data_IF_273296804415
#
_entry.id   IF_273296804415
#
_cell.length_a   1.000
_cell.length_b   1.000
_cell.length_c   1.000
_cell.angle_alpha   90.00
_cell.angle_beta   90.00
_cell.angle_gamma   90.00
#
_symmetry.space_group_name_H-M   'P 1'
#
loop_
_entity.id
_entity.type
_entity.pdbx_description
1 polymer ?
#
# COMPACT_ATOMS: atom_id res chain seq x y z
N UNK A 1 -19.42 -15.19 76.15
CA UNK A 1 -19.82 -15.47 74.71
C UNK A 1 -18.61 -14.66 73.98
N UNK A 2 -17.91 -15.79 72.96
CA UNK A 2 -17.05 -15.73 72.15
C UNK A 2 -17.22 -15.14 70.95
N UNK A 3 -17.44 -14.32 70.17
CA UNK A 3 -17.53 -14.19 68.92
C UNK A 3 -16.77 -14.66 67.73
N UNK A 4 -16.50 -15.19 66.82
CA UNK A 4 -15.98 -15.47 65.68
C UNK A 4 -16.26 -14.78 64.73
N UNK A 5 -15.35 -13.23 64.15
CA UNK A 5 -15.37 -12.83 63.48
C UNK A 5 -14.38 -13.82 61.85
N UNK A 6 -15.31 -13.59 61.34
CA UNK A 6 -15.21 -14.30 59.44
C UNK A 6 -14.62 -13.78 58.54
N UNK A 7 -13.34 -13.85 58.29
CA UNK A 7 -12.90 -13.05 57.35
C UNK A 7 -13.13 -13.49 55.81
N UNK A 8 -13.94 -12.33 55.01
CA UNK A 8 -14.68 -12.92 53.48
C UNK A 8 -12.82 -12.60 53.23
N UNK A 9 -12.26 -13.89 52.40
CA UNK A 9 -11.97 -13.74 51.20
C UNK A 9 -12.20 -13.47 50.34
N UNK A 10 -12.07 -12.06 49.48
CA UNK A 10 -12.24 -11.78 47.93
C UNK A 10 -11.75 -12.33 46.57
N UNK A 11 -12.64 -13.16 46.20
CA UNK A 11 -12.39 -14.33 44.96
C UNK A 11 -11.55 -13.27 44.19
N UNK A 12 -10.06 -13.96 43.89
CA UNK A 12 -9.75 -13.58 42.90
C UNK A 12 -10.12 -13.83 41.74
N UNK A 13 -10.04 -13.30 40.69
CA UNK A 13 -9.95 -13.62 39.40
C UNK A 13 -9.32 -14.57 38.81
N UNK A 14 -10.48 -15.58 38.23
CA UNK A 14 -9.76 -17.25 37.68
C UNK A 14 -8.77 -16.48 36.31
N UNK A 15 -7.23 -16.79 36.70
CA UNK A 15 -6.22 -16.66 35.74
C UNK A 15 -7.00 -16.49 34.23
N UNK A 16 -7.65 -17.19 33.68
CA UNK A 16 -7.97 -17.46 32.33
C UNK A 16 -8.65 -16.12 31.98
N UNK A 17 -9.24 -14.98 32.81
CA UNK A 17 -10.01 -13.85 32.15
C UNK A 17 -8.88 -12.93 32.95
N UNK A 18 -8.16 -12.82 33.66
CA UNK A 18 -6.80 -12.32 33.17
C UNK A 18 -6.31 -12.19 32.04
N UNK A 19 -5.40 -13.07 31.45
CA UNK A 19 -4.93 -13.69 30.16
C UNK A 19 -6.22 -13.42 29.43
N UNK A 20 -7.39 -13.23 29.36
CA UNK A 20 -8.10 -12.64 28.30
C UNK A 20 -8.09 -10.98 27.77
N UNK A 21 -7.87 -10.42 29.40
CA UNK A 21 -7.92 -9.50 29.19
C UNK A 21 -6.33 -8.77 28.69
N UNK A 22 -5.17 -9.30 29.39
CA UNK A 22 -3.93 -9.21 28.65
C UNK A 22 -3.63 -9.34 27.16
N UNK A 23 -4.59 -10.64 26.68
CA UNK A 23 -4.36 -10.59 25.47
C UNK A 23 -5.15 -9.16 24.52
N UNK A 24 -6.22 -9.59 25.08
CA UNK A 24 -7.37 -8.21 24.62
C UNK A 24 -5.83 -6.82 24.67
N UNK A 25 -5.65 -6.21 25.91
CA UNK A 25 -5.14 -5.15 25.73
C UNK A 25 -4.10 -4.93 24.82
N UNK A 26 -3.22 -5.98 24.88
CA UNK A 26 -1.86 -6.07 23.77
C UNK A 26 -2.66 -5.87 22.25
N UNK A 27 -3.87 -6.86 22.33
CA UNK A 27 -4.15 -6.64 20.49
C UNK A 27 -4.61 -5.67 20.02
N UNK A 28 -5.41 -4.61 21.27
CA UNK A 28 -5.69 -3.05 21.22
C UNK A 28 -5.02 -2.31 20.73
N UNK A 29 -3.64 -2.38 21.58
CA UNK A 29 -2.07 -1.78 21.15
C UNK A 29 -1.83 -2.06 19.77
N UNK A 30 -1.55 -3.00 19.51
CA UNK A 30 -1.62 -3.49 18.21
C UNK A 30 -2.69 -2.60 17.23
N UNK A 31 -3.65 -2.61 17.58
CA UNK A 31 -4.40 -2.45 16.46
C UNK A 31 -4.46 -0.88 16.35
N UNK A 32 -4.05 0.14 17.75
CA UNK A 32 -4.21 1.26 17.83
C UNK A 32 -2.32 1.48 16.88
N UNK A 33 -1.67 0.93 16.70
CA UNK A 33 -0.44 1.38 16.32
C UNK A 33 -0.43 1.09 14.92
N UNK A 34 -1.38 0.17 14.13
CA UNK A 34 -1.36 0.15 12.84
C UNK A 34 -1.22 1.45 11.67
N UNK A 35 -0.48 1.46 11.05
CA UNK A 35 0.77 2.06 9.99
C UNK A 35 -1.07 1.99 9.01
N UNK A 36 -0.90 3.40 8.32
CA UNK A 36 -2.06 3.78 6.99
C UNK A 36 -1.48 2.62 6.08
N UNK A 37 -2.08 2.49 4.99
CA UNK A 37 -1.46 2.11 4.03
C UNK A 37 -0.73 3.21 2.73
N UNK A 38 0.30 2.62 2.68
CA UNK A 38 1.17 3.70 1.23
C UNK A 38 1.24 2.97 0.09
N UNK A 39 0.84 3.17 -1.22
CA UNK A 39 0.97 3.11 -2.29
C UNK A 39 2.36 3.88 -2.82
N UNK A 40 2.78 3.07 -3.87
CA UNK A 40 3.66 3.81 -4.92
C UNK A 40 3.75 3.80 -6.65
N UNK A 41 3.66 4.86 -6.93
CA UNK A 41 3.89 4.92 -8.28
C UNK A 41 4.69 5.36 -8.77
N UNK A 42 5.23 4.36 -9.48
CA UNK A 42 6.94 4.53 -10.26
C UNK A 42 7.26 4.51 -11.35
N UNK A 43 7.80 5.96 -12.17
CA UNK A 43 8.00 6.57 -13.43
C UNK A 43 9.38 5.90 -13.78
N UNK A 44 9.16 5.99 -15.23
CA UNK A 44 11.47 5.87 -15.48
C UNK A 44 10.60 6.01 -17.12
N UNK A 45 11.51 7.14 -17.25
CA UNK A 45 11.43 7.48 -19.25
C UNK A 45 12.40 6.88 -20.07
N UNK A 46 13.15 6.00 -19.27
CA UNK A 46 14.14 5.09 -20.08
C UNK A 46 13.76 3.57 -20.71
N UNK A 47 13.39 3.74 -21.78
CA UNK A 47 12.78 2.78 -22.32
C UNK A 47 14.33 1.40 -22.23
N UNK A 48 15.11 1.57 -22.15
CA UNK A 48 16.00 0.97 -22.40
C UNK A 48 16.68 0.12 -20.91
N UNK A 49 16.41 0.81 -20.08
CA UNK A 49 16.37 0.33 -18.50
C UNK A 49 14.95 -0.45 -18.20
N UNK A 50 13.92 0.66 -18.67
CA UNK A 50 12.73 -0.78 -18.31
C UNK A 50 12.85 -2.37 -19.04
N UNK A 51 13.41 -2.20 -20.02
CA UNK A 51 13.95 -3.55 -21.35
C UNK A 51 14.56 -4.73 -20.75
N UNK A 52 15.53 -3.57 -19.92
CA UNK A 52 16.92 -4.56 -19.69
C UNK A 52 16.11 -4.83 -18.14
N UNK A 53 15.08 -4.52 -17.52
CA UNK A 53 15.06 -4.83 -16.27
C UNK A 53 14.07 -6.18 -16.66
N UNK A 54 13.25 -6.25 -18.00
CA UNK A 54 12.16 -7.23 -17.73
C UNK A 54 12.95 -8.30 -18.69
N UNK A 55 14.00 -7.93 -19.76
CA UNK A 55 14.46 -8.99 -20.41
C UNK A 55 15.02 -10.08 -19.45
N UNK A 56 15.36 -9.33 -18.22
CA UNK A 56 16.49 -10.19 -16.46
C UNK A 56 15.57 -10.93 -16.32
N UNK A 57 14.54 -10.11 -16.14
CA UNK A 57 13.19 -11.03 -15.23
C UNK A 57 13.04 -12.36 -16.19
N UNK A 58 12.92 -12.22 -17.75
CA UNK A 58 12.07 -12.98 -18.27
C UNK A 58 12.88 -14.34 -18.37
N UNK A 59 14.20 -13.96 -18.28
CA UNK A 59 15.38 -14.90 -18.30
C UNK A 59 15.59 -15.54 -16.96
N UNK A 60 15.69 -14.86 -16.12
CA UNK A 60 15.22 -15.93 -14.65
C UNK A 60 14.08 -16.60 -14.59
N UNK A 61 12.84 -16.08 -14.62
CA UNK A 61 11.90 -17.25 -14.84
C UNK A 61 11.77 -17.92 -15.87
N UNK A 62 12.26 -18.03 -16.84
CA UNK A 62 12.90 -19.15 -17.82
C UNK A 62 13.65 -19.97 -17.30
N UNK A 63 14.52 -19.89 -16.78
CA UNK A 63 15.93 -21.23 -16.14
C UNK A 63 15.51 -21.63 -14.79
N UNK A 64 14.62 -20.92 -14.07
CA UNK A 64 13.98 -21.31 -12.83
C UNK A 64 12.92 -22.37 -13.36
N UNK A 65 12.15 -22.23 -14.44
CA UNK A 65 10.95 -23.30 -14.81
C UNK A 65 11.72 -24.81 -15.63
N UNK A 66 13.05 -24.20 -16.36
CA UNK A 66 13.99 -25.22 -17.01
C UNK A 66 14.71 -25.94 -15.63
N UNK A 67 14.77 -25.61 -14.54
CA UNK A 67 15.62 -25.78 -13.45
C UNK A 67 15.20 -26.73 -13.15
N UNK A 68 13.25 -26.68 -12.50
CA UNK A 68 12.20 -27.63 -11.87
C UNK A 68 11.99 -28.50 -12.88
N UNK A 69 12.28 -28.83 -14.31
CA UNK A 69 12.21 -29.76 -14.56
C UNK A 69 13.44 -30.75 -14.87
N UNK A 70 14.57 -30.19 -14.81
CA UNK A 70 15.86 -30.54 -14.97
C UNK A 70 16.40 -30.19 -13.01
N UNK A 71 16.19 -30.69 -12.31
CA UNK A 71 17.16 -30.02 -10.95
C UNK A 71 18.32 -30.01 -11.15
N UNK A 72 19.15 -31.52 -11.44
CA UNK A 72 20.17 -32.00 -11.11
C UNK A 72 21.20 -31.68 -12.24
N UNK A 73 21.02 -30.13 -12.82
CA UNK A 73 21.23 -29.81 -14.44
C UNK A 73 22.24 -28.56 -14.08
N UNK A 74 23.80 -28.96 -13.53
CA UNK A 74 24.76 -28.06 -13.01
C UNK A 74 25.11 -26.84 -13.80
N UNK A 75 24.59 -27.04 -14.91
CA UNK A 75 24.87 -25.89 -15.86
C UNK A 75 23.74 -25.04 -15.66
N UNK A 76 22.47 -25.53 -15.76
CA UNK A 76 21.49 -24.77 -15.86
C UNK A 76 21.11 -23.92 -14.40
N UNK A 77 21.75 -24.47 -13.21
CA UNK A 77 21.70 -23.86 -11.92
C UNK A 77 22.70 -22.92 -12.18
N UNK A 78 24.39 -22.96 -12.94
CA UNK A 78 24.81 -21.89 -12.70
C UNK A 78 24.48 -20.32 -13.86
N UNK A 79 24.09 -20.92 -14.75
CA UNK A 79 23.28 -20.10 -15.40
C UNK A 79 22.32 -18.87 -14.56
N UNK A 80 20.97 -19.75 -14.25
CA UNK A 80 20.06 -19.39 -13.18
C UNK A 80 20.80 -17.95 -12.05
N UNK A 81 22.09 -18.65 -11.33
CA UNK A 81 22.43 -17.96 -10.16
C UNK A 81 23.51 -16.56 -11.66
N UNK A 82 23.79 -16.48 -12.34
CA UNK A 82 24.35 -15.66 -13.11
C UNK A 82 23.39 -14.34 -13.26
N UNK A 83 21.98 -15.21 -14.43
CA UNK A 83 21.08 -14.36 -14.66
C UNK A 83 20.13 -13.46 -13.50
N UNK A 84 20.28 -14.26 -12.50
CA UNK A 84 19.73 -13.56 -10.96
C UNK A 84 20.90 -12.18 -10.50
N UNK A 85 22.23 -12.43 -10.87
CA UNK A 85 23.41 -11.21 -10.59
C UNK A 85 22.58 -10.49 -11.64
N UNK A 86 22.57 -10.94 -13.00
CA UNK A 86 21.88 -9.55 -14.13
C UNK A 86 20.70 -8.87 -13.50
N UNK A 87 19.62 -9.58 -12.93
CA UNK A 87 18.43 -9.48 -12.56
C UNK A 87 18.70 -7.96 -11.42
N UNK A 88 19.17 -8.49 -10.53
CA UNK A 88 19.99 -7.91 -9.00
C UNK A 88 20.51 -6.64 -9.94
N UNK A 89 21.33 -6.54 -10.77
CA UNK A 89 21.82 -5.29 -11.56
C UNK A 89 21.17 -4.26 -12.20
N UNK A 90 20.07 -5.03 -12.97
CA UNK A 90 19.26 -4.13 -13.47
C UNK A 90 18.25 -3.83 -12.90
N UNK A 91 17.67 -4.24 -11.51
CA UNK A 91 16.73 -4.13 -10.67
C UNK A 91 17.36 -2.63 -9.88
N UNK A 92 18.77 -2.94 -9.93
CA UNK A 92 19.55 -0.99 -9.18
C UNK A 92 19.37 -0.41 -10.27
N UNK A 93 19.77 -0.23 -11.31
CA UNK A 93 20.12 0.35 -12.41
C UNK A 93 18.31 1.16 -12.63
N UNK A 94 17.75 0.31 -12.59
CA UNK A 94 15.93 0.69 -12.12
C UNK A 94 15.35 1.41 -11.28
N UNK A 95 16.16 1.31 -10.35
CA UNK A 95 15.71 2.48 -9.16
C UNK A 95 16.74 3.40 -9.05
N UNK A 96 17.46 3.82 -9.50
CA UNK A 96 18.08 4.70 -9.88
C UNK A 96 17.52 5.63 -10.76
N UNK A 97 16.87 5.33 -11.92
CA UNK A 97 16.70 5.97 -13.03
C UNK A 97 14.93 6.31 -12.83
N UNK A 98 14.30 5.54 -11.85
CA UNK A 98 13.33 5.79 -11.67
C UNK A 98 12.51 6.86 -10.54
N UNK A 99 11.37 7.30 -10.86
CA UNK A 99 11.07 8.53 -10.09
C UNK A 99 9.84 7.89 -8.71
N UNK A 100 9.80 7.51 -7.92
CA UNK A 100 9.38 7.06 -7.27
C UNK A 100 8.36 8.08 -6.08
N UNK A 101 7.04 8.00 -6.45
CA UNK A 101 6.22 8.86 -5.51
C UNK A 101 5.11 7.98 -4.57
N UNK A 102 5.03 8.52 -3.54
CA UNK A 102 4.55 7.97 -2.21
C UNK A 102 3.48 8.49 -1.70
N UNK A 103 2.27 7.58 -1.61
CA UNK A 103 1.10 8.02 -1.05
C UNK A 103 0.45 7.29 -0.35
N UNK A 104 0.63 7.84 1.08
CA UNK A 104 -0.33 7.66 2.39
C UNK A 104 -1.92 8.05 2.63
N UNK A 105 -2.66 6.79 3.11
CA UNK A 105 -4.09 6.88 3.07
C UNK A 105 -4.30 7.89 3.82
N UNK A 106 -5.28 8.66 4.10
CA UNK A 106 -5.60 10.02 5.05
C UNK A 106 -6.01 9.30 6.13
N UNK A 107 -6.38 10.05 7.16
CA UNK A 107 -7.30 9.45 8.04
C UNK A 107 -8.49 9.85 7.52
N UNK A 108 -9.56 8.49 8.16
CA UNK A 108 -11.12 8.68 7.80
C UNK A 108 -11.60 10.14 7.77
N UNK A 109 -11.24 10.56 8.88
CA UNK A 109 -12.08 12.05 8.92
C UNK A 109 -11.72 13.43 7.82
N UNK A 110 -10.04 13.23 8.04
CA UNK A 110 -9.88 14.07 6.90
C UNK A 110 -10.24 13.56 5.49
N UNK A 111 -10.43 12.28 4.90
CA UNK A 111 -10.90 12.22 3.83
C UNK A 111 -12.82 12.72 3.33
N UNK A 112 -13.35 12.65 4.58
CA UNK A 112 -14.01 12.28 4.60
C UNK A 112 -15.00 13.89 4.40
N UNK A 113 -13.98 15.09 5.34
CA UNK A 113 -13.79 16.48 5.07
C UNK A 113 -13.26 16.93 3.64
N UNK A 114 -12.21 15.55 3.16
CA UNK A 114 -12.12 16.51 1.70
C UNK A 114 -13.06 16.34 0.95
N UNK A 115 -13.77 15.10 0.78
CA UNK A 115 -14.72 14.56 0.02
C UNK A 115 -16.10 16.11 -0.22
N UNK A 116 -16.19 16.35 1.00
CA UNK A 116 -17.42 17.33 1.22
C UNK A 116 -16.98 18.98 0.90
N UNK A 117 -15.48 18.94 0.80
CA UNK A 117 -15.04 20.43 0.03
C UNK A 117 -14.92 19.89 -1.63
N UNK A 118 -14.97 19.22 -2.45
CA UNK A 118 -15.36 19.17 -3.57
C UNK A 118 -16.95 18.30 -3.75
N UNK A 119 -17.95 18.52 -3.80
CA UNK A 119 -19.59 18.26 -3.69
C UNK A 119 -19.23 17.92 -5.69
N UNK A 120 -20.16 16.84 -6.01
CA UNK A 120 -20.43 16.99 -6.89
C UNK A 120 -20.70 17.94 -8.51
N UNK A 121 -20.36 18.11 -9.93
CA UNK A 121 -21.42 19.02 -10.19
C UNK A 121 -22.78 18.55 -10.83
N UNK A 122 -23.49 19.14 -11.17
CA UNK A 122 -25.26 18.31 -11.15
C UNK A 122 -24.87 17.35 -12.38
N UNK A 123 -24.19 17.30 -13.46
CA UNK A 123 -23.60 16.37 -14.34
C UNK A 123 -23.13 15.67 -13.91
N UNK A 124 -22.06 15.63 -13.18
CA UNK A 124 -21.85 14.52 -12.21
C UNK A 124 -22.40 13.80 -11.26
N UNK A 125 -23.16 14.47 -11.02
CA UNK A 125 -24.61 13.52 -9.87
C UNK A 125 -25.65 12.71 -10.81
N UNK A 126 -25.49 13.49 -11.87
CA UNK A 126 -26.26 12.46 -12.72
C UNK A 126 -25.87 11.33 -13.06
N UNK A 127 -24.78 10.78 -13.36
CA UNK A 127 -23.80 10.02 -12.97
C UNK A 127 -23.64 9.12 -12.16
N UNK A 128 -23.67 9.36 -11.06
CA UNK A 128 -24.22 8.94 -9.81
C UNK A 128 -22.67 8.97 -8.99
N UNK A 129 -21.72 10.21 -9.60
CA UNK A 129 -20.63 10.38 -9.01
C UNK A 129 -20.77 11.14 -7.10
N UNK A 130 -20.60 10.94 -6.31
CA UNK A 130 -20.43 11.34 -4.80
C UNK A 130 -19.92 12.37 -4.56
N UNK A 131 -18.74 13.24 -5.73
CA UNK A 131 -17.96 14.04 -5.46
C UNK A 131 -17.32 14.80 -6.78
N UNK A 132 -16.77 15.37 -6.81
CA UNK A 132 -16.11 16.38 -8.12
C UNK A 132 -15.09 15.82 -8.14
N UNK A 133 -14.32 14.92 -8.89
CA UNK A 133 -13.27 14.10 -9.67
C UNK A 133 -12.00 15.10 -9.86
N UNK A 134 -12.57 16.52 -10.49
CA UNK A 134 -11.51 17.47 -11.36
C UNK A 134 -11.08 17.70 -10.43
N UNK A 135 -11.84 18.47 -9.39
CA UNK A 135 -11.38 19.37 -8.24
C UNK A 135 -10.79 18.86 -7.54
N UNK A 136 -11.17 17.87 -6.66
CA UNK A 136 -10.79 16.45 -5.94
C UNK A 136 -9.70 16.28 -6.16
N UNK A 137 -8.99 15.82 -7.55
CA UNK A 137 -7.98 15.08 -7.85
C UNK A 137 -6.96 16.01 -7.31
N UNK A 138 -6.46 16.85 -7.98
CA UNK A 138 -4.90 18.03 -7.31
C UNK A 138 -4.90 17.70 -5.79
N UNK A 139 -6.11 18.02 -4.86
CA UNK A 139 -5.94 17.84 -3.72
C UNK A 139 -5.84 16.92 -2.53
N UNK A 140 -6.45 15.50 -4.06
CA UNK A 140 -6.08 14.84 -2.85
C UNK A 140 -4.92 13.79 -2.98
N UNK A 141 -3.89 14.16 -4.38
CA UNK A 141 -2.75 13.76 -4.45
C UNK A 141 -1.61 14.21 -3.40
N UNK A 142 -2.18 16.17 -3.48
CA UNK A 142 -1.50 16.62 -2.50
C UNK A 142 -1.29 16.05 -1.06
N UNK A 143 -2.66 16.20 -0.94
CA UNK A 143 -2.97 15.46 0.80
C UNK A 143 -2.62 14.22 1.10
N UNK A 144 -2.44 13.24 0.46
CA UNK A 144 -2.39 11.93 0.58
C UNK A 144 -0.47 12.02 0.09
N UNK A 145 0.39 12.82 -0.32
CA UNK A 145 1.89 12.66 -0.88
C UNK A 145 2.73 12.94 0.22
N UNK A 146 3.66 11.80 0.70
CA UNK A 146 4.67 11.82 1.48
C UNK A 146 5.86 12.44 0.49
N UNK A 147 5.81 12.80 -0.61
CA UNK A 147 6.69 13.64 -1.09
C UNK A 147 6.75 15.32 -1.35
N UNK A 148 5.60 15.74 -1.34
CA UNK A 148 5.74 17.15 -0.83
C UNK A 148 5.04 17.60 -2.56
N UNK A 149 4.21 16.94 -2.86
CA UNK A 149 3.53 17.04 -4.37
C UNK A 149 2.55 18.28 -3.79
N UNK A 150 2.73 19.47 -4.06
CA UNK A 150 1.82 20.57 -3.89
C UNK A 150 -0.03 20.54 -4.71
N UNK A 151 -0.93 20.92 -4.58
CA UNK A 151 -2.16 20.69 -5.32
C UNK A 151 -1.99 21.55 -6.81
N UNK A 152 -1.03 22.24 -6.75
CA UNK A 152 -0.84 23.10 -7.83
C UNK A 152 0.45 22.93 -8.89
N UNK A 153 1.27 21.57 -8.23
CA UNK A 153 1.87 20.96 -8.72
C UNK A 153 1.04 18.96 -9.48
N UNK A 154 0.04 18.74 -8.48
CA UNK A 154 -0.78 17.99 -8.93
C UNK A 154 -1.82 18.41 -9.74
N UNK A 155 -2.10 19.18 -10.11
CA UNK A 155 -3.09 20.06 -11.24
C UNK A 155 -2.13 20.03 -12.48
N UNK A 156 -0.98 20.87 -12.19
CA UNK A 156 -0.23 20.77 -13.61
C UNK A 156 0.32 19.87 -14.16
N UNK A 157 0.49 18.46 -13.38
CA UNK A 157 0.55 16.87 -13.86
C UNK A 157 -0.55 16.29 -14.70
N UNK A 158 -2.18 16.78 -13.60
CA UNK A 158 -3.09 16.03 -14.68
C UNK A 158 -3.39 16.32 -15.61
N UNK A 159 -3.20 18.22 -16.00
CA UNK A 159 -2.91 18.76 -17.01
C UNK A 159 -2.55 18.77 -18.16
N UNK A 160 -0.97 18.41 -18.08
CA UNK A 160 -0.13 17.94 -18.91
C UNK A 160 0.73 16.83 -19.11
N UNK A 161 0.68 15.84 -18.34
CA UNK A 161 0.67 14.57 -18.63
C UNK A 161 -0.13 13.71 -19.52
N UNK A 162 0.50 12.85 -19.90
CA UNK A 162 -0.18 11.84 -20.99
C UNK A 162 -1.39 11.63 -20.26
N UNK A 163 -2.26 11.15 -20.99
CA UNK A 163 -4.04 10.66 -20.64
C UNK A 163 -3.46 9.28 -19.53
N UNK A 164 -2.95 8.30 -19.98
CA UNK A 164 -2.13 6.72 -19.41
C UNK A 164 -1.57 7.55 -17.71
N UNK A 165 -0.73 8.31 -17.87
CA UNK A 165 0.15 8.80 -16.58
C UNK A 165 -0.72 9.77 -15.32
N UNK A 166 -1.39 10.95 -16.15
CA UNK A 166 -2.00 11.51 -15.66
C UNK A 166 -3.55 10.35 -14.18
N UNK A 167 -4.05 9.72 -15.28
CA UNK A 167 -4.90 9.08 -14.80
C UNK A 167 -4.47 7.94 -13.62
N UNK A 168 -3.14 7.20 -13.80
CA UNK A 168 -2.26 6.63 -13.10
C UNK A 168 -2.26 7.40 -11.60
N UNK A 169 -1.18 8.68 -11.83
CA UNK A 169 -1.10 9.60 -11.09
C UNK A 169 -2.67 9.54 -9.58
N UNK A 170 -3.47 9.60 -10.44
CA UNK A 170 -5.00 9.99 -9.55
C UNK A 170 -5.55 8.82 -9.12
N UNK A 171 -5.15 7.49 -9.71
CA UNK A 171 -5.42 6.37 -9.46
C UNK A 171 -4.45 5.94 -8.44
N UNK A 172 -3.56 6.49 -8.17
CA UNK A 172 -2.86 5.49 -6.96
C UNK A 172 -3.23 6.39 -5.85
N UNK A 173 -3.42 7.67 -5.69
CA UNK A 173 -3.88 8.56 -4.59
C UNK A 173 -5.25 8.21 -4.44
N UNK A 174 -5.93 8.09 -5.16
CA UNK A 174 -7.20 7.27 -4.93
C UNK A 174 -7.57 5.87 -4.35
N UNK A 175 -7.02 4.70 -4.90
CA UNK A 175 -6.65 3.32 -4.41
C UNK A 175 -6.02 3.42 -2.97
N UNK A 176 -5.04 4.21 -2.68
CA UNK A 176 -5.24 3.92 -1.71
C UNK A 176 -5.37 4.62 -0.30
N UNK A 177 -7.00 4.86 -0.23
CA UNK A 177 -7.68 5.44 0.11
C UNK A 177 -8.89 4.46 0.65
N UNK A 178 -9.03 3.35 -0.90
CA UNK A 178 -10.42 2.17 -0.88
C UNK A 178 -9.92 0.76 -0.48
N UNK A 179 -8.53 0.80 -0.70
CA UNK A 179 -7.96 -0.64 -0.73
C UNK A 179 -7.93 -1.60 0.92
N UNK A 180 -8.86 -1.96 0.89
CA UNK A 180 -9.10 -2.75 2.02
C UNK A 180 -8.05 -3.69 2.50
N UNK A 181 -7.14 -3.62 3.76
CA UNK A 181 -5.85 -4.87 3.95
C UNK A 181 -6.25 -6.08 4.72
N UNK A 182 -7.88 -5.90 4.99
CA UNK A 182 -8.39 -6.86 5.74
C UNK A 182 -9.20 -8.05 4.78
N UNK A 183 -9.24 -9.12 4.90
CA UNK A 183 -9.23 -10.20 4.48
C UNK A 183 -10.64 -10.76 5.20
N UNK A 184 -11.87 -10.54 4.24
CA UNK A 184 -13.01 -10.86 4.61
C UNK A 184 -12.84 -12.74 3.92
N UNK A 185 -12.10 -12.88 5.40
CA UNK A 185 -12.91 -14.78 5.13
C UNK A 185 -13.83 -15.41 4.79
N UNK A 186 -14.18 -16.48 4.10
CA UNK A 186 -14.75 -17.13 3.81
C UNK A 186 -15.11 -18.29 5.34
N UNK A 187 -15.88 -17.66 5.92
CA UNK A 187 -16.43 -18.58 7.05
C UNK A 187 -16.89 -19.71 6.58
#
# INVERSE_FOLDING_TARGET
MTATKTTQTKPEPPAQAVAADAHWAATREKLRNRQRPIAVLTICDDPDVKKALEDARFLVRRLTASLESEPDDAELARDLATAQQALDAAQTDFDEAAIMLRFQALRRPDWEDLKAKHPPTEAQAEDNLVVNVDTLGPELIAASSLDGITADDAKYYLEEWGDGEASALFNTAWHVQSNARMELGKG
#
